data_IF_009304000081
#
_entry.id   IF_009304000081
#
_cell.length_a   1.000
_cell.length_b   1.000
_cell.length_c   1.000
_cell.angle_alpha   90.00
_cell.angle_beta   90.00
_cell.angle_gamma   90.00
#
_symmetry.space_group_name_H-M   'P 1'
#
loop_
_entity.id
_entity.type
_entity.pdbx_description
1 polymer ?
#
# COMPACT_ATOMS: atom_id res chain seq x y z
N UNK A 1 27.11 -7.90 2.96
CA UNK A 1 25.89 -6.85 3.26
C UNK A 1 24.74 -7.63 3.16
N UNK A 2 23.93 -7.29 4.05
CA UNK A 2 22.80 -7.74 4.33
C UNK A 2 21.65 -7.24 3.01
N UNK A 3 20.62 -8.20 2.26
CA UNK A 3 20.19 -7.95 1.15
C UNK A 3 18.99 -6.98 1.74
N UNK A 4 18.85 -5.67 0.95
CA UNK A 4 17.82 -4.76 1.49
C UNK A 4 16.40 -4.98 0.86
N UNK A 5 15.24 -4.70 1.76
CA UNK A 5 13.50 -4.90 1.12
C UNK A 5 13.44 -3.90 1.70
N UNK A 6 12.68 -2.81 0.92
CA UNK A 6 11.80 -1.38 0.83
C UNK A 6 10.62 -1.96 1.49
N UNK A 7 10.21 -1.52 2.68
CA UNK A 7 8.70 -1.52 3.18
C UNK A 7 7.84 0.00 3.00
N UNK A 8 6.70 -0.03 2.22
CA UNK A 8 6.18 0.90 2.01
C UNK A 8 5.12 0.52 3.18
N UNK A 9 5.05 1.70 4.28
CA UNK A 9 4.12 1.53 5.24
C UNK A 9 2.25 2.35 4.86
N UNK A 10 1.37 1.67 4.31
CA UNK A 10 0.53 2.31 4.15
C UNK A 10 -0.69 2.21 5.13
N UNK A 11 -0.52 1.88 6.34
CA UNK A 11 -0.98 1.77 7.73
C UNK A 11 -2.12 2.93 7.93
N UNK A 12 -1.51 4.47 7.72
CA UNK A 12 -1.79 5.74 7.60
C UNK A 12 -3.43 6.28 6.83
N UNK A 13 -3.00 5.59 5.82
CA UNK A 13 -3.98 5.75 4.39
C UNK A 13 -4.70 4.39 4.28
N UNK A 14 -4.13 3.71 3.28
CA UNK A 14 -5.26 2.43 2.90
C UNK A 14 -5.67 1.76 4.81
N UNK A 15 -4.82 1.34 5.52
CA UNK A 15 -5.33 0.77 6.93
C UNK A 15 -6.48 1.81 7.74
N UNK A 16 -6.36 3.33 7.27
CA UNK A 16 -7.01 3.74 7.99
C UNK A 16 -8.43 4.46 7.25
N UNK A 17 -8.09 4.31 5.97
CA UNK A 17 -9.51 4.06 4.52
C UNK A 17 -10.88 3.37 4.99
N UNK A 18 -10.75 2.30 5.68
CA UNK A 18 -11.59 1.22 6.06
C UNK A 18 -12.45 1.47 7.35
N UNK A 19 -11.89 2.15 8.25
CA UNK A 19 -11.85 1.84 9.67
C UNK A 19 -13.13 3.03 9.72
N UNK A 20 -13.89 2.19 10.56
CA UNK A 20 -15.70 2.42 10.68
C UNK A 20 -15.60 4.21 11.54
N UNK A 21 -15.07 4.57 12.62
CA UNK A 21 -14.50 6.03 13.08
C UNK A 21 -13.92 6.38 12.79
N UNK A 22 -14.20 8.10 11.83
CA UNK A 22 -12.91 8.90 12.34
C UNK A 22 -11.75 8.85 13.59
N UNK A 23 -10.54 8.74 12.84
CA UNK A 23 -9.36 9.15 13.70
C UNK A 23 -9.24 10.22 13.49
N UNK A 24 -9.21 11.12 14.90
CA UNK A 24 -8.70 12.07 15.39
C UNK A 24 -7.44 12.50 14.46
N UNK A 25 -7.23 13.59 13.53
CA UNK A 25 -6.04 14.34 13.20
C UNK A 25 -4.91 14.31 14.41
N UNK A 26 -5.04 14.41 15.62
CA UNK A 26 -3.54 14.79 16.01
C UNK A 26 -3.35 12.98 16.65
N UNK A 27 -4.31 12.03 16.42
CA UNK A 27 -4.18 10.74 16.74
C UNK A 27 -3.26 10.19 15.32
N UNK A 28 -3.82 10.33 14.32
CA UNK A 28 -3.17 9.78 13.18
C UNK A 28 -1.77 10.30 12.86
N UNK A 29 -1.51 11.89 13.13
CA UNK A 29 -0.10 12.46 13.84
C UNK A 29 1.07 11.93 14.33
N UNK A 30 0.41 11.30 15.91
CA UNK A 30 1.31 10.69 16.64
C UNK A 30 1.62 9.11 15.99
N UNK A 31 0.06 8.44 15.65
CA UNK A 31 1.02 7.34 14.63
C UNK A 31 1.98 7.51 13.74
N UNK A 32 1.63 8.21 12.88
CA UNK A 32 2.60 8.56 12.00
C UNK A 32 3.99 9.03 12.66
N UNK A 33 4.41 9.83 13.24
CA UNK A 33 5.30 10.02 14.40
C UNK A 33 6.13 8.80 14.70
N UNK A 34 5.57 7.53 15.46
CA UNK A 34 5.74 6.66 15.68
C UNK A 34 6.05 5.72 14.93
N UNK A 35 5.55 5.61 13.63
CA UNK A 35 6.15 5.01 12.23
C UNK A 35 7.63 5.28 11.89
N UNK A 36 7.67 6.86 11.91
CA UNK A 36 8.99 7.56 11.88
C UNK A 36 9.83 7.06 12.73
N UNK A 37 9.61 6.95 14.04
CA UNK A 37 10.36 6.35 15.22
C UNK A 37 11.07 5.19 15.10
N UNK A 38 10.20 4.43 14.22
CA UNK A 38 11.00 3.18 14.29
C UNK A 38 11.52 2.89 12.91
N UNK A 39 11.98 4.05 12.27
CA UNK A 39 12.90 4.44 11.07
C UNK A 39 12.31 3.92 9.85
N UNK A 40 10.94 3.84 9.80
CA UNK A 40 10.33 3.57 8.05
C UNK A 40 10.87 4.81 7.32
N UNK A 41 10.74 4.70 6.18
CA UNK A 41 11.12 5.80 5.30
C UNK A 41 10.31 5.83 4.15
N UNK A 42 9.36 5.05 3.63
CA UNK A 42 8.65 5.36 3.28
C UNK A 42 7.03 4.92 3.48
N UNK A 43 6.48 5.99 3.65
CA UNK A 43 5.24 6.16 4.04
C UNK A 43 4.22 6.51 3.58
N UNK A 44 2.98 6.06 3.34
CA UNK A 44 2.09 6.35 2.41
C UNK A 44 0.60 7.09 3.16
N UNK A 45 0.93 8.41 3.20
CA UNK A 45 0.44 9.19 4.56
C UNK A 45 -1.25 9.53 4.70
N UNK A 46 -1.81 9.81 3.42
CA UNK A 46 -2.98 10.16 2.84
C UNK A 46 -3.78 10.00 1.73
N UNK A 47 -4.77 10.54 1.38
CA UNK A 47 -5.07 10.63 0.23
C UNK A 47 -6.24 11.42 -0.02
N UNK A 48 -5.47 12.46 -1.46
CA UNK A 48 -6.22 13.52 -1.58
C UNK A 48 -7.73 13.29 -2.62
N UNK A 49 -8.61 12.40 -1.66
CA UNK A 49 -9.84 12.07 -2.43
C UNK A 49 -10.81 13.03 -2.12
N UNK A 50 -12.12 13.07 -2.65
CA UNK A 50 -12.87 14.11 -2.07
C UNK A 50 -13.47 13.43 -0.59
N UNK A 51 -13.54 14.67 0.34
CA UNK A 51 -13.98 14.07 2.13
C UNK A 51 -15.07 13.67 1.87
N UNK A 52 -16.00 13.55 1.18
CA UNK A 52 -17.90 12.87 0.81
C UNK A 52 -17.77 11.28 0.59
N UNK A 53 -16.78 11.22 -0.02
CA UNK A 53 -16.43 9.39 -0.53
C UNK A 53 -15.48 9.07 0.49
N UNK A 54 -14.42 9.42 1.06
CA UNK A 54 -13.95 8.96 2.07
C UNK A 54 -13.70 9.46 2.71
N UNK A 55 -14.43 9.92 4.43
CA UNK A 55 -14.48 10.59 5.40
C UNK A 55 -13.45 10.41 6.56
N UNK A 56 -12.90 9.30 6.84
CA UNK A 56 -11.75 8.88 6.89
C UNK A 56 -10.37 9.69 7.08
N UNK A 57 -10.33 9.99 5.73
CA UNK A 57 -9.16 10.89 5.39
C UNK A 57 -9.14 12.26 4.78
N UNK A 58 -10.39 12.81 5.60
CA UNK A 58 -10.93 14.34 5.09
C UNK A 58 -9.61 15.35 5.76
N UNK A 59 -9.28 15.04 6.55
CA UNK A 59 -8.21 15.64 7.26
C UNK A 59 -6.86 15.21 6.05
N UNK A 60 -6.41 15.16 5.16
CA UNK A 60 -5.68 14.98 3.93
C UNK A 60 -4.12 16.37 4.02
N UNK A 61 -5.30 17.41 4.20
CA UNK A 61 -4.35 18.68 3.90
C UNK A 61 -3.33 18.54 5.31
N UNK A 62 -4.43 18.74 6.49
CA UNK A 62 -3.58 19.15 7.61
C UNK A 62 -2.97 17.74 8.19
N UNK A 63 -2.57 16.79 8.33
CA UNK A 63 -1.61 15.88 7.98
C UNK A 63 -0.62 16.12 6.70
N UNK A 64 -1.09 16.19 6.00
CA UNK A 64 0.47 16.45 4.89
C UNK A 64 1.12 18.44 5.32
N UNK A 65 0.58 18.98 5.86
CA UNK A 65 1.10 20.05 6.09
C UNK A 65 2.00 20.09 7.84
N UNK A 66 1.65 18.98 8.43
CA UNK A 66 2.56 17.95 9.70
C UNK A 66 4.00 18.09 9.25
N UNK A 67 3.75 16.89 8.04
CA UNK A 67 5.26 16.22 7.99
C UNK A 67 6.09 16.56 6.74
N UNK A 68 5.44 16.87 5.21
CA UNK A 68 6.07 16.42 4.21
C UNK A 68 7.21 17.75 4.02
N UNK A 69 6.81 18.59 4.40
CA UNK A 69 8.19 20.36 4.27
C UNK A 69 9.10 19.92 5.53
N UNK A 70 8.36 19.06 6.33
CA UNK A 70 9.43 19.35 7.20
C UNK A 70 10.62 17.88 7.41
N UNK A 71 10.33 16.56 6.46
CA UNK A 71 11.02 15.83 6.13
C UNK A 71 11.80 16.04 5.75
N UNK A 72 13.33 15.68 5.81
CA UNK A 72 14.92 15.19 5.61
C UNK A 72 14.97 14.00 5.20
N UNK A 73 14.67 12.65 6.02
CA UNK A 73 14.59 11.54 5.25
C UNK A 73 13.75 10.57 5.27
N UNK A 74 12.09 11.13 5.47
CA UNK A 74 11.11 10.11 4.60
C UNK A 74 10.48 10.36 3.41
N UNK A 75 10.11 9.20 2.50
CA UNK A 75 9.96 9.72 1.16
C UNK A 75 8.37 9.30 1.88
N UNK A 76 7.51 10.34 1.60
CA UNK A 76 6.23 10.79 1.88
C UNK A 76 5.50 10.60 0.67
N UNK A 77 4.41 9.62 0.28
CA UNK A 77 3.62 9.27 -0.80
C UNK A 77 2.20 9.76 -0.57
N UNK A 78 1.24 10.44 -1.16
CA UNK A 78 -0.21 9.85 -1.08
C UNK A 78 -1.02 9.81 -2.14
N UNK A 79 -2.12 8.98 -2.42
CA UNK A 79 -3.28 8.77 -3.33
C UNK A 79 -3.91 10.04 -4.13
N UNK A 80 -3.94 9.95 -5.33
CA UNK A 80 -3.97 11.29 -5.94
C UNK A 80 -5.27 10.40 -7.15
N UNK A 81 -6.49 10.57 -6.91
CA UNK A 81 -7.49 9.82 -7.99
C UNK A 81 -8.23 10.60 -9.10
N UNK A 82 -7.05 12.19 -8.90
CA UNK A 82 -7.49 12.79 -10.15
C UNK A 82 -6.90 13.75 -10.18
N UNK A 83 -6.09 14.64 -11.52
CA UNK A 83 -5.66 15.94 -11.40
C UNK A 83 -5.79 16.98 -10.17
N UNK A 84 -6.85 17.65 -9.46
CA UNK A 84 -7.31 18.01 -8.50
C UNK A 84 -6.80 17.42 -7.23
N UNK A 85 -6.76 16.42 -6.81
CA UNK A 85 -5.96 15.57 -5.61
C UNK A 85 -4.52 15.62 -6.16
N UNK A 86 -4.01 15.54 -6.89
CA UNK A 86 -2.54 15.35 -7.69
C UNK A 86 -2.41 17.21 -7.56
N UNK A 87 -2.91 18.37 -7.65
CA UNK A 87 -2.24 19.20 -7.31
C UNK A 87 -2.19 19.67 -6.08
N UNK A 88 -3.57 19.16 -5.33
CA UNK A 88 -3.28 19.61 -3.71
C UNK A 88 -2.18 18.60 -3.01
N UNK A 89 -1.83 17.75 -3.72
CA UNK A 89 -0.03 17.17 -2.98
C UNK A 89 0.54 17.71 -3.60
N UNK A 90 1.14 18.79 -4.82
CA UNK A 90 1.64 19.51 -5.11
C UNK A 90 1.77 20.96 -4.12
N UNK A 91 0.94 21.38 -4.13
CA UNK A 91 0.34 22.54 -3.11
C UNK A 91 1.20 21.91 -1.65
N UNK A 92 1.33 20.53 -1.66
CA UNK A 92 1.81 20.80 -0.26
C UNK A 92 3.44 19.84 0.02
N UNK A 93 3.95 20.13 -1.26
CA UNK A 93 5.45 19.68 -1.22
C UNK A 93 5.63 17.93 -1.25
N UNK A 94 4.96 17.78 -2.21
CA UNK A 94 4.89 15.70 -2.28
C UNK A 94 5.68 15.60 -3.51
N UNK A 95 6.39 14.59 -3.16
CA UNK A 95 7.65 14.22 -4.34
C UNK A 95 7.59 13.13 -5.12
N UNK A 96 6.47 12.52 -4.64
CA UNK A 96 5.94 10.82 -4.86
C UNK A 96 4.51 11.07 -4.58
N UNK A 97 3.65 10.66 -5.70
CA UNK A 97 2.22 10.37 -5.27
C UNK A 97 1.84 9.09 -6.31
N UNK A 98 0.81 8.66 -5.51
CA UNK A 98 0.31 7.21 -6.42
C UNK A 98 -1.05 7.32 -7.04
N UNK A 99 -1.51 6.65 -8.08
CA UNK A 99 -2.53 6.34 -8.91
C UNK A 99 -3.29 5.22 -8.95
N UNK A 100 -3.88 4.97 -8.88
CA UNK A 100 -4.62 3.28 -8.60
C UNK A 100 -5.58 2.98 -10.08
N UNK A 101 -5.82 1.90 -10.40
CA UNK A 101 -6.22 0.75 -11.20
C UNK A 101 -6.70 -0.36 -10.72
N UNK A 102 -7.37 -1.00 -11.62
CA UNK A 102 -7.08 -2.78 -11.12
C UNK A 102 -6.96 -3.58 -13.22
N UNK A 103 -6.63 -4.82 -12.78
CA UNK A 103 -6.97 -5.73 -13.70
C UNK A 103 -8.01 -5.70 -13.61
N UNK A 104 -9.33 -5.63 -12.96
CA UNK A 104 -11.06 -6.51 -13.45
C UNK A 104 -12.01 -4.63 -13.77
N UNK A 105 -12.67 -4.62 -15.12
CA UNK A 105 -13.50 -3.51 -15.28
C UNK A 105 -14.54 -3.29 -14.25
N UNK A 106 -15.02 -4.34 -14.36
CA UNK A 106 -16.04 -4.60 -13.22
C UNK A 106 -15.49 -3.99 -11.81
N UNK A 107 -14.33 -4.30 -11.27
CA UNK A 107 -13.62 -3.66 -9.55
C UNK A 107 -13.37 -2.29 -10.65
N UNK A 108 -12.97 -1.93 -11.36
CA UNK A 108 -12.49 -0.29 -11.34
C UNK A 108 -13.97 0.55 -11.92
N UNK A 109 -14.93 0.04 -12.24
CA UNK A 109 -16.29 0.61 -12.19
C UNK A 109 -17.09 0.83 -11.18
N UNK A 110 -17.31 -0.19 -10.19
CA UNK A 110 -17.56 -0.30 -9.34
C UNK A 110 -16.74 0.67 -8.56
N UNK A 111 -15.91 1.17 -8.13
CA UNK A 111 -15.24 1.16 -7.35
C UNK A 111 -14.77 2.94 -7.78
N UNK A 112 -14.65 3.34 -9.25
CA UNK A 112 -14.08 4.89 -9.43
C UNK A 112 -14.95 5.11 -10.90
N UNK A 113 -16.39 3.97 -11.24
CA UNK A 113 -17.02 4.38 -12.09
C UNK A 113 -16.22 4.95 -14.01
N UNK A 114 -15.27 4.11 -13.70
CA UNK A 114 -14.67 3.79 -15.09
C UNK A 114 -14.00 2.80 -15.50
N UNK A 115 -14.15 2.51 -17.18
CA UNK A 115 -13.27 1.39 -17.12
C UNK A 115 -11.58 1.91 -16.70
N UNK A 116 -10.59 0.56 -16.83
CA UNK A 116 -9.33 0.84 -16.97
C UNK A 116 -8.69 1.41 -17.90
N UNK A 117 -9.10 1.38 -18.78
CA UNK A 117 -8.78 2.35 -20.15
C UNK A 117 -9.28 3.50 -20.03
N UNK A 118 -10.61 4.07 -19.28
CA UNK A 118 -10.51 5.13 -18.84
C UNK A 118 -9.86 5.54 -17.59
N UNK A 119 -9.63 5.24 -16.88
CA UNK A 119 -8.80 4.98 -15.84
C UNK A 119 -7.48 5.68 -16.05
N UNK A 120 -6.97 4.93 -17.28
CA UNK A 120 -5.52 4.99 -17.58
C UNK A 120 -5.73 6.57 -18.26
N UNK A 121 -6.31 6.62 -19.27
CA UNK A 121 -6.66 7.88 -19.37
C UNK A 121 -6.99 9.28 -18.82
N UNK A 122 -7.71 9.09 -17.72
CA UNK A 122 -8.35 9.78 -17.20
C UNK A 122 -6.91 10.51 -16.11
N UNK A 123 -5.88 9.57 -16.12
CA UNK A 123 -3.97 9.63 -15.14
C UNK A 123 -3.02 9.95 -15.88
N UNK A 124 -3.89 11.05 -17.83
CA UNK A 124 -2.64 10.85 -18.92
C UNK A 124 -1.84 12.20 -18.05
N UNK A 125 -3.16 13.47 -17.76
CA UNK A 125 -2.78 14.54 -17.23
C UNK A 125 -1.85 14.75 -16.23
N UNK A 126 -2.00 14.00 -14.80
CA UNK A 126 -1.55 13.60 -13.56
C UNK A 126 0.01 13.05 -14.52
N UNK A 127 0.20 11.97 -14.90
CA UNK A 127 1.36 11.67 -15.66
C UNK A 127 2.20 12.80 -15.98
N UNK A 128 1.41 13.39 -17.14
CA UNK A 128 2.04 14.35 -17.60
C UNK A 128 3.09 15.81 -16.25
N UNK A 129 2.28 16.03 -15.77
CA UNK A 129 2.19 16.78 -14.72
C UNK A 129 3.25 16.52 -14.02
N UNK A 130 3.41 15.44 -13.48
CA UNK A 130 4.03 14.76 -12.95
C UNK A 130 5.67 14.87 -13.30
N UNK A 131 5.80 14.00 -14.23
CA UNK A 131 6.92 14.68 -15.11
C UNK A 131 7.09 15.68 -15.35
N UNK A 132 6.67 17.06 -15.35
CA UNK A 132 7.32 18.31 -15.54
C UNK A 132 7.48 18.97 -14.19
N UNK A 133 7.55 18.43 -12.77
CA UNK A 133 7.04 18.52 -11.74
C UNK A 133 8.54 17.79 -10.73
N UNK A 134 9.00 17.28 -11.54
CA UNK A 134 9.89 15.53 -11.26
C UNK A 134 9.39 15.27 -10.20
N UNK A 135 8.29 14.82 -10.30
CA UNK A 135 7.50 13.98 -9.33
C UNK A 135 7.26 12.57 -9.45
N UNK A 136 7.70 12.28 -8.56
CA UNK A 136 7.84 10.15 -8.90
C UNK A 136 5.92 9.51 -9.02
N UNK A 137 5.73 9.49 -9.58
CA UNK A 137 4.42 8.28 -9.69
C UNK A 137 4.20 6.91 -9.87
N UNK A 138 3.26 6.51 -8.63
CA UNK A 138 3.64 5.18 -8.14
C UNK A 138 2.47 4.40 -8.69
N UNK A 139 2.26 3.18 -9.32
CA UNK A 139 1.01 2.74 -9.80
C UNK A 139 0.51 1.67 -9.04
N UNK A 140 -0.92 1.83 -8.46
CA UNK A 140 -1.21 0.33 -8.04
C UNK A 140 -2.47 -0.11 -9.04
N UNK A 141 -2.24 -1.63 -9.09
CA UNK A 141 -3.05 -2.23 -9.69
C UNK A 141 -4.05 -3.59 -9.07
N UNK A 142 -4.93 -3.13 -8.43
CA UNK A 142 -5.79 -4.06 -8.03
C UNK A 142 -5.95 -4.94 -8.39
N UNK A 143 -6.79 -6.20 -7.42
CA UNK A 143 -7.40 -7.93 -8.48
C UNK A 143 -6.53 -8.46 -9.46
N UNK A 144 -4.78 -8.06 -9.34
CA UNK A 144 -3.72 -8.95 -9.72
C UNK A 144 -4.35 -10.60 -10.27
N UNK A 145 -4.71 -11.06 -9.35
CA UNK A 145 -5.31 -12.46 -8.98
C UNK A 145 -6.71 -13.34 -9.16
N UNK A 146 -7.15 -12.18 -8.23
CA UNK A 146 -8.58 -12.19 -7.79
C UNK A 146 -9.29 -11.26 -8.00
N UNK A 147 -10.79 -10.90 -8.58
CA UNK A 147 -11.09 -9.85 -8.34
C UNK A 147 -12.99 -10.50 -7.69
N UNK A 148 -13.15 -9.95 -6.87
CA UNK A 148 -14.70 -10.33 -6.07
C UNK A 148 -16.05 -10.45 -7.06
N UNK A 149 -15.73 -9.71 -8.27
CA UNK A 149 -17.08 -9.78 -9.41
C UNK A 149 -16.54 -10.89 -10.47
N UNK A 150 -15.50 -10.54 -10.89
CA UNK A 150 -15.48 -11.32 -12.46
C UNK A 150 -14.42 -12.88 -11.59
N UNK A 151 -14.37 -12.97 -10.37
CA UNK A 151 -13.37 -13.97 -9.92
C UNK A 151 -11.88 -14.13 -10.76
N UNK A 152 -11.70 -15.33 -11.01
CA UNK A 152 -9.86 -14.97 -11.49
C UNK A 152 -9.48 -14.41 -12.44
N UNK A 153 -8.24 -13.77 -12.27
CA UNK A 153 -7.85 -12.73 -13.52
C UNK A 153 -7.16 -13.39 -14.15
N UNK A 154 -7.64 -13.06 -15.29
CA UNK A 154 -6.05 -13.80 -16.69
C UNK A 154 -4.54 -12.76 -15.98
N UNK A 155 -3.42 -13.78 -16.07
CA UNK A 155 -2.34 -13.08 -15.86
C UNK A 155 -1.72 -12.10 -17.31
N UNK A 156 -2.00 -12.27 -18.07
CA UNK A 156 -2.06 -11.41 -19.27
C UNK A 156 -2.66 -10.18 -19.31
N UNK A 157 -3.83 -9.94 -19.19
CA UNK A 157 -4.72 -8.91 -18.47
C UNK A 157 -3.83 -7.81 -17.43
N UNK A 158 -3.32 -8.18 -17.02
CA UNK A 158 -2.13 -8.09 -15.68
C UNK A 158 -1.40 -7.45 -16.62
N UNK A 159 -0.71 -8.40 -16.97
CA UNK A 159 0.61 -7.78 -17.62
C UNK A 159 0.17 -6.84 -18.61
N UNK A 160 -0.67 -6.49 -19.60
CA UNK A 160 -1.34 -5.16 -20.34
C UNK A 160 -1.54 -4.02 -19.87
N UNK A 161 -2.12 -4.23 -18.19
CA UNK A 161 -2.11 -3.31 -17.23
C UNK A 161 -1.20 -2.71 -16.72
N UNK A 162 -0.07 -3.36 -16.53
CA UNK A 162 1.22 -3.05 -16.02
C UNK A 162 2.22 -2.58 -17.19
N UNK A 163 2.31 -2.56 -18.81
CA UNK A 163 2.92 -2.14 -20.01
C UNK A 163 2.60 -0.81 -19.86
N UNK A 164 0.85 -0.40 -19.68
CA UNK A 164 0.69 0.88 -19.68
C UNK A 164 0.91 1.83 -18.90
N UNK A 165 0.99 1.10 -18.09
CA UNK A 165 1.27 1.94 -16.20
C UNK A 165 2.98 2.79 -16.74
N UNK A 166 3.82 1.53 -17.19
CA UNK A 166 5.47 1.58 -17.02
C UNK A 166 5.70 2.74 -18.19
N UNK A 167 4.97 2.63 -19.53
CA UNK A 167 5.12 2.99 -20.70
C UNK A 167 4.73 4.69 -20.71
N UNK A 168 3.59 5.07 -19.67
CA UNK A 168 3.22 6.20 -19.01
C UNK A 168 4.41 7.01 -18.05
N UNK A 169 5.67 6.19 -17.67
CA UNK A 169 6.36 6.94 -17.05
C UNK A 169 6.46 6.11 -14.92
N UNK A 170 5.31 5.50 -14.75
CA UNK A 170 5.20 4.96 -13.47
C UNK A 170 6.44 4.28 -13.06
N UNK A 171 7.03 4.90 -12.33
CA UNK A 171 8.62 4.14 -11.70
C UNK A 171 8.64 3.22 -11.19
N UNK A 172 7.39 2.44 -10.31
CA UNK A 172 7.34 1.45 -9.78
C UNK A 172 5.23 0.99 -9.36
N UNK A 173 5.66 -0.61 -9.68
CA UNK A 173 3.97 -0.87 -9.73
C UNK A 173 3.90 -1.57 -8.68
N UNK A 174 3.08 -1.43 -7.46
CA UNK A 174 2.35 -2.28 -6.66
C UNK A 174 1.70 -3.12 -7.16
N UNK A 175 2.06 -4.42 -7.05
CA UNK A 175 0.88 -5.41 -7.32
C UNK A 175 -0.08 -5.87 -6.43
N UNK A 176 -1.54 -5.86 -6.04
CA UNK A 176 -2.63 -5.32 -5.10
C UNK A 176 -3.21 -6.52 -5.74
N UNK A 177 -2.95 -7.41 -4.50
CA UNK A 177 -3.71 -8.85 -4.26
C UNK A 177 -4.86 -8.46 -3.10
N UNK A 178 -6.25 -7.75 -3.52
CA UNK A 178 -6.83 -6.94 -3.31
C UNK A 178 -7.99 -7.69 -2.07
N UNK A 179 -8.20 -9.08 -2.23
CA UNK A 179 -9.07 -9.54 -1.65
C UNK A 179 -8.74 -11.01 -0.23
N UNK A 180 -7.00 -10.94 -0.48
CA UNK A 180 -6.07 -12.43 -0.11
C UNK A 180 -6.62 -13.59 -0.17
N UNK A 181 -6.97 -13.67 -1.76
CA UNK A 181 -7.33 -15.36 -2.04
C UNK A 181 -5.97 -15.77 -2.48
N UNK A 182 -5.02 -15.37 -2.81
CA UNK A 182 -4.25 -15.78 -3.83
C UNK A 182 -3.05 -16.77 -2.81
N UNK A 183 -2.81 -17.68 -3.79
CA UNK A 183 -1.76 -18.65 -3.13
C UNK A 183 -0.46 -18.78 -4.32
N UNK A 184 0.57 -19.10 -3.23
CA UNK A 184 1.73 -18.92 -4.14
C UNK A 184 2.17 -19.26 -5.54
N UNK A 185 1.90 -20.46 -6.01
CA UNK A 185 1.55 -20.57 -7.30
C UNK A 185 0.92 -19.89 -8.29
N UNK A 186 0.03 -19.30 -8.00
CA UNK A 186 -1.17 -18.38 -8.43
C UNK A 186 -0.15 -16.86 -8.72
N UNK A 187 0.47 -16.02 -7.66
CA UNK A 187 1.49 -15.07 -7.85
C UNK A 187 2.64 -15.47 -8.44
N UNK A 188 3.85 -16.66 -7.89
CA UNK A 188 4.51 -17.12 -9.24
C UNK A 188 4.22 -17.32 -10.61
N UNK A 189 3.28 -17.66 -11.12
CA UNK A 189 2.89 -17.60 -12.53
C UNK A 189 2.58 -16.45 -13.07
N UNK A 190 2.01 -15.43 -12.20
CA UNK A 190 1.77 -14.19 -12.81
C UNK A 190 3.32 -13.34 -12.65
N UNK A 191 4.47 -13.62 -11.55
CA UNK A 191 5.88 -13.16 -11.42
C UNK A 191 6.69 -13.50 -12.57
N UNK A 192 6.43 -15.14 -13.13
CA UNK A 192 6.74 -15.32 -14.43
C UNK A 192 6.80 -14.92 -15.59
N UNK A 193 5.49 -14.36 -15.81
CA UNK A 193 5.12 -13.21 -16.97
C UNK A 193 5.85 -12.02 -16.94
N UNK A 194 5.55 -11.27 -16.23
CA UNK A 194 6.10 -10.24 -15.82
C UNK A 194 7.40 -9.73 -15.84
N UNK A 195 8.48 -10.59 -14.86
CA UNK A 195 9.77 -10.87 -15.07
C UNK A 195 10.30 -11.28 -16.25
N UNK A 196 9.76 -11.80 -17.28
CA UNK A 196 10.20 -11.73 -18.51
C UNK A 196 10.35 -10.70 -19.48
N UNK A 197 9.62 -9.74 -19.33
CA UNK A 197 9.60 -8.72 -19.45
C UNK A 197 10.48 -7.20 -18.90
N UNK A 198 9.87 -7.24 -17.92
CA UNK A 198 10.65 -6.40 -16.86
C UNK A 198 11.40 -6.28 -15.25
N UNK A 199 12.50 -5.70 -15.10
CA UNK A 199 13.40 -5.97 -13.99
C UNK A 199 12.42 -6.25 -12.96
N UNK A 200 12.79 -6.68 -12.24
CA UNK A 200 11.77 -6.93 -10.52
C UNK A 200 12.02 -5.90 -9.69
N UNK A 201 12.89 -4.63 -9.70
CA UNK A 201 12.85 -3.35 -8.70
C UNK A 201 11.92 -2.81 -9.40
N UNK A 202 11.27 -3.10 -10.26
CA UNK A 202 10.07 -2.05 -10.61
C UNK A 202 8.79 -2.35 -9.95
N UNK A 203 8.41 -3.47 -8.96
CA UNK A 203 7.58 -4.13 -8.60
C UNK A 203 7.20 -4.29 -7.01
N UNK A 204 6.52 -3.62 -6.61
CA UNK A 204 5.78 -4.17 -5.32
C UNK A 204 5.08 -5.33 -4.88
N UNK A 205 5.12 -6.11 -4.04
CA UNK A 205 3.71 -6.99 -3.76
C UNK A 205 3.29 -6.40 -2.46
N UNK A 206 1.69 -6.54 -3.01
CA UNK A 206 0.73 -5.52 -1.93
C UNK A 206 0.00 -6.92 -1.71
N UNK A 207 -0.09 -7.74 -0.90
CA UNK A 207 -0.63 -8.98 -0.76
C UNK A 207 -1.73 -8.66 1.04
N UNK A 208 -3.41 -9.02 0.21
CA UNK A 208 -3.84 -8.77 1.49
C UNK A 208 -3.63 -10.14 2.65
N UNK A 209 -3.80 -10.01 3.69
CA UNK A 209 -3.80 -11.51 4.51
C UNK A 209 -5.29 -11.74 5.01
N UNK A 210 -5.78 -11.37 4.05
CA UNK A 210 -7.69 -11.89 4.52
C UNK A 210 -7.99 -13.70 4.61
N UNK A 211 -7.20 -14.45 3.74
CA UNK A 211 -7.43 -15.67 3.93
C UNK A 211 -5.88 -16.45 4.29
N UNK A 212 -4.82 -15.35 5.06
CA UNK A 212 -3.66 -15.75 5.69
C UNK A 212 -2.80 -16.30 4.52
N UNK A 213 -2.80 -15.63 3.63
CA UNK A 213 -1.98 -16.23 2.01
C UNK A 213 -0.60 -15.03 2.05
N UNK A 214 -1.09 -13.73 3.34
CA UNK A 214 -0.22 -12.64 2.80
C UNK A 214 1.37 -13.07 2.94
N UNK A 215 1.61 -13.42 3.84
CA UNK A 215 2.89 -13.91 4.43
C UNK A 215 3.48 -15.19 3.22
N UNK A 216 2.54 -15.82 2.73
CA UNK A 216 3.49 -17.05 1.92
C UNK A 216 3.25 -16.31 0.67
N UNK A 217 2.59 -15.52 -0.01
CA UNK A 217 2.64 -14.86 -1.23
C UNK A 217 4.14 -13.56 -1.26
N UNK A 218 3.96 -13.27 -0.05
CA UNK A 218 5.34 -12.39 0.19
C UNK A 218 6.68 -12.97 -0.17
N UNK A 219 6.80 -14.16 0.84
CA UNK A 219 8.22 -15.37 0.72
C UNK A 219 8.19 -15.79 -0.46
N UNK A 220 7.38 -16.33 -1.61
CA UNK A 220 7.06 -16.40 -2.88
C UNK A 220 7.42 -15.33 -4.05
N UNK A 221 6.94 -14.26 -3.37
CA UNK A 221 8.04 -13.18 -4.43
C UNK A 221 9.16 -12.62 -4.12
N UNK A 222 9.54 -12.45 -2.52
CA UNK A 222 11.08 -12.23 -2.19
C UNK A 222 11.93 -13.29 -3.29
N UNK A 223 11.88 -15.05 -3.19
CA UNK A 223 12.25 -16.02 -4.22
C UNK A 223 12.28 -15.48 -5.84
N UNK A 224 11.36 -14.88 -5.94
CA UNK A 224 11.32 -14.16 -7.42
C UNK A 224 11.84 -13.19 -7.66
N UNK A 225 12.77 -12.24 -6.33
CA UNK A 225 13.49 -10.83 -6.69
C UNK A 225 13.03 -10.15 -6.31
N UNK A 226 11.82 -9.80 -5.95
CA UNK A 226 10.75 -8.25 -5.32
C UNK A 226 11.46 -8.56 -4.46
N UNK A 227 12.12 -6.76 -3.85
CA UNK A 227 12.19 -6.66 -3.15
C UNK A 227 11.95 -4.82 -1.78
N UNK A 228 10.57 -4.93 -2.36
CA UNK A 228 9.38 -3.99 -2.33
C UNK A 228 8.28 -4.49 -2.16
N UNK A 229 7.78 -3.82 -0.65
CA UNK A 229 6.21 -4.75 -0.01
C UNK A 229 5.85 -3.59 0.61
N UNK A 230 4.32 -3.88 0.56
CA UNK A 230 3.37 -2.51 1.31
C UNK A 230 2.95 -3.34 2.20
N UNK A 231 2.76 -2.68 3.50
CA UNK A 231 2.38 -3.41 4.86
C UNK A 231 1.66 -2.48 5.44
N UNK A 232 0.95 -2.91 6.65
CA UNK A 232 0.39 -2.11 7.56
C UNK A 232 0.19 -2.21 8.68
N UNK A 233 0.74 -1.41 9.60
CA UNK A 233 1.06 -1.57 11.04
C UNK A 233 0.04 -1.95 11.29
N UNK A 234 -0.32 -3.03 12.45
CA UNK A 234 -1.02 -3.80 13.07
C UNK A 234 -2.37 -4.51 12.08
N UNK A 235 -1.47 -4.70 10.96
CA UNK A 235 -2.73 -5.32 9.76
C UNK A 235 -3.71 -4.18 9.86
N UNK A 236 -3.93 -2.93 9.89
CA UNK A 236 -4.98 -1.97 9.61
C UNK A 236 -5.52 -1.79 8.06
N UNK A 237 -6.49 -2.06 8.17
CA UNK A 237 -7.21 -2.21 6.96
C UNK A 237 -8.24 -3.26 7.24
N UNK A 238 -9.15 -3.34 6.51
CA UNK A 238 -10.48 -4.23 6.38
C UNK A 238 -10.37 -5.00 5.15
N UNK A 239 -11.21 -5.88 4.99
CA UNK A 239 -11.50 -5.95 3.30
C UNK A 239 -12.86 -5.51 3.06
N UNK A 240 -13.16 -4.60 2.57
CA UNK A 240 -15.23 -4.79 2.43
C UNK A 240 -15.52 -5.85 1.47
N UNK A 241 -14.90 -6.58 0.83
CA UNK A 241 -15.86 -7.89 0.39
C UNK A 241 -15.44 -9.17 1.10
N UNK A 242 -15.11 -9.16 2.68
CA UNK A 242 -15.22 -10.34 3.60
C UNK A 242 -15.47 -9.23 5.00
N UNK A 243 -16.74 -9.19 5.46
CA UNK A 243 -16.72 -8.47 6.66
C UNK A 243 -16.07 -9.23 7.96
N UNK A 244 -14.63 -8.49 8.37
CA UNK A 244 -14.35 -8.56 9.73
C UNK A 244 -13.22 -9.68 9.32
N UNK A 245 -12.78 -9.75 8.37
CA UNK A 245 -11.17 -10.57 7.91
C UNK A 245 -10.40 -9.00 8.09
N UNK A 246 -9.22 -9.83 8.28
CA UNK A 246 -7.82 -8.97 7.56
C UNK A 246 -8.05 -8.51 6.55
N UNK A 247 -7.78 -7.34 5.78
CA UNK A 247 -7.38 -7.14 4.89
C UNK A 247 -5.75 -6.92 4.30
N UNK A 248 -4.72 -5.48 4.79
CA UNK A 248 -3.33 -5.54 4.62
C UNK A 248 -2.53 -6.42 5.50
N UNK A 249 -1.63 -6.99 4.96
CA UNK A 249 -0.46 -7.81 5.63
C UNK A 249 -0.25 -7.03 6.96
N UNK A 250 0.42 -7.75 7.84
CA UNK A 250 0.80 -6.61 9.47
C UNK A 250 2.47 -6.27 8.37
N UNK A 251 2.91 -4.85 9.18
CA UNK A 251 3.78 -4.46 8.97
C UNK A 251 5.37 -5.67 9.80
N UNK A 252 4.30 -5.78 11.10
CA UNK A 252 5.12 -6.62 12.57
C UNK A 252 5.22 -8.18 11.37
N UNK A 253 4.12 -8.43 11.21
CA UNK A 253 4.51 -10.31 10.59
C UNK A 253 5.60 -10.13 9.36
N UNK A 254 5.63 -9.07 8.18
CA UNK A 254 6.02 -8.59 7.11
C UNK A 254 7.82 -8.78 7.85
N UNK A 255 8.11 -7.95 8.70
CA UNK A 255 9.32 -7.74 9.52
C UNK A 255 9.93 -9.12 10.50
N UNK A 256 9.30 -9.25 11.00
CA UNK A 256 9.62 -10.88 11.46
C UNK A 256 10.02 -12.11 10.28
N UNK A 257 9.29 -11.87 9.43
CA UNK A 257 9.73 -12.64 8.06
C UNK A 257 10.97 -11.82 7.71
N UNK A 258 11.32 -11.30 7.49
CA UNK A 258 12.46 -10.36 6.69
C UNK A 258 13.47 -10.36 7.52
N UNK A 259 13.63 -10.27 9.25
CA UNK A 259 14.65 -10.17 10.10
C UNK A 259 15.14 -11.22 9.99
N UNK A 260 13.88 -12.78 10.03
CA UNK A 260 14.46 -14.08 10.58
C UNK A 260 14.97 -14.53 9.20
N UNK A 261 14.53 -14.28 7.99
CA UNK A 261 15.06 -14.19 7.03
C UNK A 261 16.88 -14.07 6.78
N UNK A 262 16.80 -13.15 7.20
CA UNK A 262 18.47 -12.27 7.69
C UNK A 262 17.99 -10.94 6.49
N UNK A 263 17.24 -10.58 5.59
CA UNK A 263 17.16 -9.56 5.09
C UNK A 263 16.84 -8.28 5.90
N UNK A 264 17.89 -6.94 5.39
CA UNK A 264 17.75 -5.30 6.19
C UNK A 264 16.81 -4.39 5.33
N UNK A 265 15.46 -4.42 6.49
CA UNK A 265 14.93 -3.29 6.23
C UNK A 265 14.83 -2.05 6.85
N UNK A 266 15.89 -2.03 7.42
CA UNK A 266 16.34 -0.51 8.76
C UNK A 266 15.40 -0.16 9.49
N UNK A 267 14.53 -1.06 9.74
CA UNK A 267 13.15 -0.94 10.93
C UNK A 267 13.30 -1.40 11.50
N UNK A 268 12.86 -0.59 13.37
CA UNK A 268 12.84 -1.28 14.41
C UNK A 268 11.45 -2.04 14.48
N UNK A 269 11.78 -3.03 14.79
CA UNK A 269 10.47 -4.49 14.94
C UNK A 269 9.38 -3.84 16.43
N UNK A 270 10.39 -3.14 17.40
CA UNK A 270 9.46 -3.12 18.75
C UNK A 270 8.84 -1.86 18.45
N UNK A 271 9.12 -1.21 17.88
CA UNK A 271 8.80 0.60 18.17
C UNK A 271 7.91 0.37 17.29
N UNK A 272 7.48 -0.97 15.75
CA UNK A 272 6.51 -0.47 15.12
C UNK A 272 5.22 -0.93 15.92
N UNK A 273 5.88 -2.18 17.01
CA UNK A 273 4.86 -2.73 17.98
C UNK A 273 3.92 -1.71 18.68
N UNK A 274 4.78 -0.69 19.18
CA UNK A 274 4.70 0.44 19.95
C UNK A 274 3.51 1.30 19.20
N UNK A 275 4.03 1.53 17.70
CA UNK A 275 2.91 2.29 17.00
C UNK A 275 1.52 1.60 16.91
N UNK A 276 1.39 0.64 16.27
CA UNK A 276 0.40 -0.62 16.39
C UNK A 276 -0.26 -0.30 17.78
N UNK A 277 0.47 -0.31 18.98
CA UNK A 277 0.00 -0.59 19.90
C UNK A 277 -1.00 0.88 20.59
N UNK A 278 -0.61 2.10 19.98
CA UNK A 278 -1.04 3.46 20.11
C UNK A 278 -2.28 3.25 19.75
N UNK A 279 -2.10 3.04 18.08
CA UNK A 279 -3.33 3.01 17.46
C UNK A 279 -4.86 2.41 17.45
N UNK A 280 -3.99 0.68 18.19
CA UNK A 280 -5.55 0.27 18.82
C UNK A 280 -6.13 0.99 19.50
N UNK A 281 -5.77 1.67 20.44
CA UNK A 281 -6.61 2.18 21.65
C UNK A 281 -7.55 3.44 21.05
N UNK A 282 -7.57 3.70 19.51
CA UNK A 282 -8.77 4.27 19.09
C UNK A 282 -9.40 3.29 18.47
N UNK A 283 -9.16 2.30 17.49
CA UNK A 283 -9.94 1.59 17.04
C UNK A 283 -11.39 0.99 17.14
N UNK A 284 -11.26 0.80 18.55
CA UNK A 284 -12.47 -0.14 19.29
C UNK A 284 -12.73 -1.39 18.63
N UNK A 285 -11.28 -2.25 18.10
CA UNK A 285 -10.99 -3.02 17.98
C UNK A 285 -9.80 -3.71 17.73
N UNK A 286 -9.70 -4.97 18.31
CA UNK A 286 -8.05 -5.67 18.55
C UNK A 286 -7.43 -5.54 17.38
N UNK A 287 -6.14 -5.75 17.23
CA UNK A 287 -5.24 -6.02 16.24
C UNK A 287 -5.36 -7.40 15.79
N UNK A 288 -4.87 -7.82 14.73
CA UNK A 288 -4.89 -8.99 14.31
C UNK A 288 -3.41 -9.83 14.03
N UNK A 289 -2.66 -8.32 13.81
CA UNK A 289 -1.04 -9.51 13.62
C UNK A 289 -0.48 -10.23 14.02
N UNK A 290 -0.30 -11.15 14.20
CA UNK A 290 0.43 -12.54 14.69
C UNK A 290 1.44 -11.82 15.72
N UNK A 291 2.45 -11.63 14.89
CA UNK A 291 3.90 -10.98 15.28
C UNK A 291 3.49 -9.99 16.78
N UNK A 292 2.44 -9.12 16.41
CA UNK A 292 2.04 -7.66 17.52
C UNK A 292 1.64 -8.95 18.64
N UNK A 293 0.58 -10.04 18.30
CA UNK A 293 0.33 -10.45 19.57
C UNK A 293 1.31 -11.20 20.50
N UNK A 294 1.68 -11.97 19.74
CA UNK A 294 3.15 -12.78 20.27
C UNK A 294 4.01 -11.76 21.40
N UNK A 295 4.64 -10.89 20.63
CA UNK A 295 5.47 -9.59 21.20
C UNK A 295 4.91 -8.90 22.38
N UNK A 296 3.65 -8.38 22.45
CA UNK A 296 3.12 -7.82 23.41
C UNK A 296 3.10 -9.02 24.56
N UNK A 297 3.11 -10.56 24.46
CA UNK A 297 2.48 -11.40 24.99
C UNK A 297 3.70 -11.73 26.06
N UNK A 298 5.17 -11.51 25.25
CA UNK A 298 6.46 -11.67 25.73
C UNK A 298 7.33 -10.56 26.48
N UNK A 299 6.65 -9.41 26.51
CA UNK A 299 6.79 -8.18 27.38
C UNK A 299 6.35 -8.09 28.74
N UNK A 300 5.16 -8.95 28.92
CA UNK A 300 4.44 -9.30 30.23
C UNK A 300 4.96 -10.76 31.08
#
# INVERSE_FOLDING_TARGET
MKEKVKITEVGARDGLQNEKAFIPTNVKITFIKKLIEASLTHIELTSFVKPSSIPQLADASEVSAHFVRKSISQEFSCLTPNLHGYKSAIEHGYKEVAVFTAASNSFTKKNINKTIEESLHAFDEIFLEASKNNVKVRGYVSTIIACPYEGWIDPDKVLGVIDRLLDKGVYEVSLGETIGKAIPSQVEKLLNLILKKHPAKLFAGHFHDTYGMGIANTSKSLEMGLRSFDSSSGGLGGCPYAKGASGNLATEDLLYLLDTHGYDTGVDLNKIVEASQYIESFLGRKIMSKSYQALLASKI
#
